data_IF_292642104901
#
_entry.id   IF_292642104901
#
_cell.length_a   1.000
_cell.length_b   1.000
_cell.length_c   1.000
_cell.angle_alpha   90.00
_cell.angle_beta   90.00
_cell.angle_gamma   90.00
#
_symmetry.space_group_name_H-M   'P 1'
#
loop_
_entity.id
_entity.type
_entity.pdbx_description
1 polymer ?
#
# COMPACT_ATOMS: atom_id res chain seq x y z
N UNK A 1 0.76 10.86 -66.22
CA UNK A 1 -0.06 10.67 -65.05
C UNK A 1 1.53 10.69 -64.15
N UNK A 2 1.87 11.95 -63.30
CA UNK A 2 2.85 11.46 -62.33
C UNK A 2 1.72 12.17 -61.16
N UNK A 3 1.62 11.49 -60.00
CA UNK A 3 0.78 12.07 -59.13
C UNK A 3 2.06 12.62 -58.22
N UNK A 4 2.01 14.45 -58.05
CA UNK A 4 2.24 14.82 -56.59
C UNK A 4 1.92 14.21 -55.24
N UNK A 5 2.78 13.47 -54.72
CA UNK A 5 2.32 13.33 -52.96
C UNK A 5 2.50 15.07 -52.80
N UNK A 6 1.49 15.03 -52.04
CA UNK A 6 0.86 16.64 -51.59
C UNK A 6 1.67 16.01 -49.55
N UNK A 7 2.71 16.99 -49.22
CA UNK A 7 3.15 16.76 -47.84
C UNK A 7 2.38 17.46 -47.24
N UNK A 8 2.10 16.36 -46.23
CA UNK A 8 0.90 17.34 -45.04
C UNK A 8 2.12 18.22 -44.33
N UNK A 9 1.92 19.22 -44.25
CA UNK A 9 2.35 20.21 -42.99
C UNK A 9 1.39 19.98 -41.99
N UNK A 10 1.60 19.28 -40.69
CA UNK A 10 0.73 19.55 -39.86
C UNK A 10 2.31 20.46 -39.06
N UNK A 11 1.77 21.60 -38.91
CA UNK A 11 2.04 22.95 -38.09
C UNK A 11 1.28 22.49 -36.72
N UNK A 12 1.48 21.70 -35.73
CA UNK A 12 1.74 21.79 -34.34
C UNK A 12 2.24 22.42 -33.57
N UNK A 13 1.42 24.03 -33.58
CA UNK A 13 2.16 25.35 -33.41
C UNK A 13 2.22 24.81 -31.86
N UNK A 14 2.96 24.37 -31.37
CA UNK A 14 3.11 24.30 -29.74
C UNK A 14 4.01 25.37 -29.47
N UNK A 15 3.69 26.21 -28.68
CA UNK A 15 4.53 27.29 -27.77
C UNK A 15 5.30 27.04 -27.40
N UNK A 16 6.60 27.43 -27.97
CA UNK A 16 8.07 27.14 -27.32
C UNK A 16 8.26 26.83 -25.35
N UNK A 17 6.52 27.35 -25.00
CA UNK A 17 6.98 27.35 -23.95
C UNK A 17 6.48 25.42 -22.49
N UNK A 18 5.78 25.23 -24.15
CA UNK A 18 4.19 23.43 -23.40
C UNK A 18 4.96 22.24 -23.78
N UNK A 19 6.65 22.53 -24.39
CA UNK A 19 7.49 21.33 -24.10
C UNK A 19 8.40 21.12 -23.58
N UNK A 20 8.78 21.03 -22.40
CA UNK A 20 9.81 21.38 -21.55
C UNK A 20 10.34 19.69 -20.69
N UNK A 21 11.67 19.71 -20.57
CA UNK A 21 11.79 18.55 -19.44
C UNK A 21 12.41 18.69 -18.00
N UNK A 22 11.72 17.83 -17.42
CA UNK A 22 12.10 17.94 -15.72
C UNK A 22 12.96 17.18 -15.48
N UNK A 23 13.54 17.36 -14.59
CA UNK A 23 14.57 15.92 -13.77
C UNK A 23 13.80 15.70 -12.85
N UNK A 24 13.26 14.59 -12.05
CA UNK A 24 12.68 14.38 -10.79
C UNK A 24 13.04 12.81 -10.36
N UNK A 25 13.16 12.57 -9.17
CA UNK A 25 14.34 11.11 -9.23
C UNK A 25 15.55 10.74 -9.41
N UNK A 26 16.38 11.54 -10.15
CA UNK A 26 17.36 11.43 -11.39
C UNK A 26 16.99 10.83 -12.55
N UNK A 27 15.72 11.03 -12.80
CA UNK A 27 15.09 10.62 -14.06
C UNK A 27 14.72 12.16 -14.77
N UNK A 28 14.74 12.12 -16.37
CA UNK A 28 14.29 12.95 -17.21
C UNK A 28 12.82 12.38 -18.10
N UNK A 29 11.83 13.49 -17.60
CA UNK A 29 10.26 13.07 -18.29
C UNK A 29 10.35 14.65 -19.03
N UNK A 30 9.89 14.16 -19.85
CA UNK A 30 9.36 15.18 -21.25
C UNK A 30 7.64 15.62 -20.91
N UNK A 31 7.28 16.68 -20.64
CA UNK A 31 6.25 17.45 -20.86
C UNK A 31 5.78 18.00 -22.44
N UNK A 32 4.38 17.63 -22.64
CA UNK A 32 3.94 17.95 -23.87
C UNK A 32 2.22 18.80 -23.31
N UNK A 33 2.46 19.73 -23.82
CA UNK A 33 0.72 20.65 -23.27
C UNK A 33 0.42 20.66 -25.10
N UNK A 34 -0.62 19.95 -25.71
CA UNK A 34 -1.29 20.53 -26.44
C UNK A 34 -2.82 20.96 -26.67
N UNK A 35 -3.38 21.77 -27.64
CA UNK A 35 -4.87 22.18 -27.20
C UNK A 35 -5.15 21.00 -28.48
N UNK A 36 -6.78 20.55 -28.60
CA UNK A 36 -7.39 19.65 -29.83
C UNK A 36 -8.58 20.97 -30.45
N UNK A 37 -8.69 20.30 -31.38
CA UNK A 37 -9.46 21.26 -32.47
C UNK A 37 -10.92 21.69 -31.69
N UNK A 38 -11.33 22.32 -32.31
CA UNK A 38 -12.81 23.14 -32.46
C UNK A 38 -14.10 22.12 -31.99
N UNK A 39 -13.80 20.52 -33.12
CA UNK A 39 -14.44 19.65 -32.40
C UNK A 39 -14.44 18.98 -31.54
N UNK A 40 -13.58 18.87 -30.63
CA UNK A 40 -12.74 18.43 -29.84
C UNK A 40 -12.02 19.36 -28.64
N UNK A 41 -12.53 20.36 -27.94
CA UNK A 41 -11.63 21.23 -27.43
C UNK A 41 -11.36 20.83 -26.20
N UNK A 42 -10.45 20.13 -25.93
CA UNK A 42 -9.65 19.98 -24.71
C UNK A 42 -8.30 19.86 -24.85
N UNK A 43 -7.71 20.76 -23.64
CA UNK A 43 -6.15 20.63 -23.60
C UNK A 43 -5.90 19.53 -23.10
N UNK A 44 -4.99 18.86 -24.06
CA UNK A 44 -3.88 17.73 -23.06
C UNK A 44 -2.81 17.81 -22.81
N UNK A 45 -2.46 17.89 -21.89
CA UNK A 45 -0.76 17.49 -20.68
C UNK A 45 -0.57 15.45 -20.83
N UNK A 46 0.49 15.82 -21.94
CA UNK A 46 1.33 13.90 -21.52
C UNK A 46 2.57 14.30 -20.77
N UNK A 47 2.89 13.55 -20.17
CA UNK A 47 4.12 13.77 -19.25
C UNK A 47 4.59 12.25 -19.56
N UNK A 48 5.86 12.18 -20.40
CA UNK A 48 6.63 11.21 -21.10
C UNK A 48 7.43 10.42 -20.30
N UNK A 49 8.05 9.32 -20.08
CA UNK A 49 9.30 8.51 -19.32
C UNK A 49 9.85 7.54 -20.61
N UNK A 50 10.80 7.95 -21.16
CA UNK A 50 11.06 6.96 -21.99
C UNK A 50 9.99 6.68 -22.88
N UNK A 51 9.36 7.29 -23.53
CA UNK A 51 8.56 7.16 -24.80
C UNK A 51 7.59 6.89 -24.37
N UNK A 52 7.15 6.33 -23.20
CA UNK A 52 5.58 5.62 -22.29
C UNK A 52 4.93 6.97 -21.35
N UNK A 53 3.49 7.27 -21.76
CA UNK A 53 3.20 8.28 -21.24
C UNK A 53 2.48 7.54 -19.85
N UNK A 54 3.59 8.14 -18.88
CA UNK A 54 3.43 7.99 -17.44
C UNK A 54 2.23 8.50 -16.66
N UNK A 55 1.43 10.10 -17.13
CA UNK A 55 0.67 11.07 -16.48
C UNK A 55 0.26 11.49 -17.96
N UNK A 56 -1.24 11.30 -17.55
CA UNK A 56 -2.15 12.39 -18.56
C UNK A 56 -3.36 13.28 -18.11
N UNK A 57 -3.49 14.83 -18.36
CA UNK A 57 -4.74 15.43 -17.67
C UNK A 57 -5.11 15.91 -19.17
N UNK A 58 -6.71 16.12 -19.38
CA UNK A 58 -7.49 16.46 -19.97
C UNK A 58 -8.38 17.71 -19.32
N UNK A 59 -8.34 18.81 -19.71
CA UNK A 59 -9.66 20.28 -19.30
C UNK A 59 -10.26 19.99 -20.93
N UNK A 60 -11.60 20.28 -20.47
CA UNK A 60 -12.58 20.81 -22.20
C UNK A 60 -12.54 22.54 -21.63
N UNK A 61 -12.13 23.18 -22.88
CA UNK A 61 -12.41 24.46 -23.22
C UNK A 61 -13.62 25.17 -23.88
N UNK A 62 -14.66 24.26 -24.27
CA UNK A 62 -16.11 24.37 -25.11
C UNK A 62 -16.48 25.98 -24.62
N UNK A 63 -16.67 25.94 -23.10
CA UNK A 63 -17.30 27.67 -23.13
C UNK A 63 -16.37 28.25 -23.51
N UNK A 64 -14.92 28.64 -23.99
CA UNK A 64 -14.59 29.23 -24.01
C UNK A 64 -14.13 30.28 -25.68
N UNK A 65 -14.81 28.91 -26.60
CA UNK A 65 -14.64 28.82 -28.05
C UNK A 65 -15.43 30.21 -28.83
N UNK A 66 -16.24 31.10 -28.10
CA UNK A 66 -17.22 31.81 -28.72
C UNK A 66 -16.40 32.96 -27.94
N UNK A 67 -15.71 33.30 -27.32
CA UNK A 67 -15.02 34.07 -25.87
C UNK A 67 -14.09 35.33 -27.44
N UNK A 68 -14.42 36.85 -27.07
CA UNK A 68 -13.80 37.85 -27.95
C UNK A 68 -12.35 37.75 -27.45
N UNK A 69 -11.70 37.24 -26.60
CA UNK A 69 -10.32 37.05 -25.79
C UNK A 69 -9.67 35.37 -25.93
N UNK A 70 -10.85 34.50 -27.25
CA UNK A 70 -10.39 33.40 -26.99
C UNK A 70 -9.04 32.72 -26.93
N UNK A 71 -8.47 33.83 -27.81
CA UNK A 71 -6.75 32.71 -27.98
C UNK A 71 -6.41 33.63 -26.13
N UNK A 72 -5.97 34.23 -25.61
CA UNK A 72 -5.57 35.05 -24.41
C UNK A 72 -6.24 33.60 -23.40
N UNK A 73 -7.22 33.49 -23.25
CA UNK A 73 -8.08 32.08 -22.13
C UNK A 73 -7.33 31.28 -22.87
N UNK A 74 -7.29 30.58 -23.80
CA UNK A 74 -6.83 29.04 -24.28
C UNK A 74 -5.21 29.08 -23.46
N UNK A 75 -4.68 30.07 -24.16
CA UNK A 75 -3.24 30.02 -23.32
C UNK A 75 -2.96 30.08 -22.08
N UNK A 76 -3.55 31.14 -21.43
CA UNK A 76 -3.80 30.98 -19.92
C UNK A 76 -4.10 29.66 -19.33
N UNK A 77 -5.13 29.30 -19.59
CA UNK A 77 -5.86 27.51 -19.46
C UNK A 77 -4.61 26.69 -19.82
N UNK A 78 -3.90 26.87 -20.75
CA UNK A 78 -3.00 25.53 -21.05
C UNK A 78 -1.98 25.73 -20.20
N UNK A 79 -1.30 27.39 -19.97
CA UNK A 79 -0.35 27.88 -19.03
C UNK A 79 -0.80 27.23 -17.61
N UNK A 80 -2.23 27.11 -16.91
CA UNK A 80 -2.53 26.86 -15.87
C UNK A 80 -2.26 25.37 -15.81
N UNK A 81 -2.88 24.71 -17.01
CA UNK A 81 -2.96 23.09 -16.53
C UNK A 81 -1.25 22.42 -16.53
N UNK A 82 -0.83 23.45 -17.75
CA UNK A 82 0.51 22.58 -17.89
C UNK A 82 1.66 23.12 -16.07
N UNK A 83 1.73 23.44 -15.60
CA UNK A 83 1.78 24.10 -14.45
C UNK A 83 1.19 23.02 -12.95
N UNK A 84 0.35 22.96 -13.63
CA UNK A 84 -0.99 22.05 -12.72
C UNK A 84 -0.22 20.56 -12.53
N UNK A 85 0.03 20.20 -14.02
CA UNK A 85 0.15 18.59 -14.14
C UNK A 85 2.03 17.98 -13.65
N UNK A 86 2.62 19.57 -14.17
CA UNK A 86 3.84 19.41 -13.53
C UNK A 86 3.90 19.02 -11.31
N UNK A 87 3.42 19.81 -10.96
CA UNK A 87 2.80 19.73 -9.67
C UNK A 87 2.75 18.66 -9.25
N UNK A 88 1.46 18.04 -9.69
CA UNK A 88 0.78 17.06 -9.40
C UNK A 88 1.56 16.06 -9.80
N UNK A 89 2.10 15.76 -10.64
CA UNK A 89 2.79 14.89 -10.98
C UNK A 89 4.44 14.46 -9.95
N UNK A 90 5.09 15.73 -10.24
CA UNK A 90 6.28 15.93 -9.12
C UNK A 90 5.75 15.47 -7.67
N UNK A 91 4.54 15.80 -7.07
CA UNK A 91 4.17 15.27 -5.90
C UNK A 91 3.73 14.05 -5.27
N UNK A 92 3.31 13.70 -6.71
CA UNK A 92 3.23 12.11 -6.75
C UNK A 92 4.76 11.31 -6.25
N UNK A 93 5.49 11.76 -7.17
CA UNK A 93 6.80 10.88 -7.05
C UNK A 93 7.57 11.23 -6.05
N UNK A 94 7.21 12.89 -5.35
CA UNK A 94 7.73 12.73 -4.06
C UNK A 94 6.83 12.12 -3.06
N UNK A 95 5.92 11.57 -2.82
CA UNK A 95 5.34 11.21 -1.98
C UNK A 95 5.33 9.76 -2.36
N UNK A 96 5.45 8.87 -3.23
CA UNK A 96 5.68 7.63 -3.64
C UNK A 96 7.10 6.85 -2.79
N UNK A 97 8.17 8.50 -3.02
CA UNK A 97 9.36 7.93 -2.36
C UNK A 97 9.46 8.54 -1.11
N UNK A 98 8.88 9.15 -0.16
CA UNK A 98 8.55 8.75 0.91
C UNK A 98 8.11 7.82 1.20
N UNK A 99 6.77 7.56 0.71
CA UNK A 99 6.32 5.77 1.10
C UNK A 99 7.66 5.03 1.16
N UNK A 100 8.41 4.78 -0.09
CA UNK A 100 9.43 3.98 0.16
C UNK A 100 9.99 3.87 1.50
N UNK A 101 11.07 5.21 1.43
CA UNK A 101 11.80 5.59 2.54
C UNK A 101 10.83 5.08 3.89
N UNK A 102 9.70 5.35 4.07
CA UNK A 102 8.88 5.19 5.09
C UNK A 102 8.89 3.59 5.61
N UNK A 103 8.78 2.66 4.33
CA UNK A 103 8.83 1.11 4.40
C UNK A 103 10.28 0.75 5.12
N UNK A 104 11.37 1.59 4.42
CA UNK A 104 12.64 1.17 4.29
C UNK A 104 12.78 0.91 5.93
N UNK A 105 12.62 1.82 6.72
CA UNK A 105 12.82 2.38 8.11
C UNK A 105 11.86 1.35 9.18
N UNK A 106 10.55 1.39 8.56
CA UNK A 106 9.96 0.17 9.81
C UNK A 106 10.25 -0.90 9.58
N UNK A 107 10.90 -1.28 8.43
CA UNK A 107 11.90 -3.05 8.22
C UNK A 107 12.74 -3.05 8.79
N UNK A 108 13.49 -1.79 9.16
CA UNK A 108 14.97 -1.71 10.38
C UNK A 108 14.65 -1.62 11.44
N UNK A 109 13.83 -0.63 11.83
CA UNK A 109 13.30 -0.65 12.99
C UNK A 109 12.81 -2.24 13.65
N UNK A 110 11.97 -2.93 13.08
CA UNK A 110 11.35 -4.37 12.92
C UNK A 110 12.52 -5.23 13.43
N UNK A 111 13.51 -5.21 12.35
CA UNK A 111 14.46 -6.17 12.47
C UNK A 111 15.40 -6.11 13.53
N UNK A 112 15.41 -5.30 14.17
CA UNK A 112 16.42 -4.43 15.64
C UNK A 112 15.36 -4.82 16.91
N UNK A 113 14.22 -4.71 16.49
CA UNK A 113 13.49 -5.62 18.02
C UNK A 113 12.94 -3.64 18.39
N UNK A 114 13.00 -2.89 17.64
CA UNK A 114 12.99 -1.46 17.94
C UNK A 114 11.09 -1.46 17.86
N UNK A 115 10.50 -1.61 18.79
CA UNK A 115 9.29 -1.75 18.72
C UNK A 115 8.26 -0.59 18.96
N UNK A 116 8.79 0.40 19.75
CA UNK A 116 8.64 1.63 20.37
C UNK A 116 8.97 2.51 19.11
N UNK A 117 10.09 2.60 18.39
CA UNK A 117 10.24 3.51 17.49
C UNK A 117 9.94 3.42 16.15
N UNK A 118 9.26 1.93 16.15
CA UNK A 118 8.27 1.33 14.73
C UNK A 118 7.25 1.50 14.89
N UNK A 119 6.31 1.43 16.27
CA UNK A 119 5.04 2.02 16.36
C UNK A 119 5.19 3.39 16.11
N UNK A 120 6.16 4.25 16.63
CA UNK A 120 5.72 5.98 16.25
C UNK A 120 6.12 6.38 14.77
N UNK A 121 6.77 5.65 14.03
CA UNK A 121 6.74 6.14 12.56
C UNK A 121 5.60 5.53 11.99
N UNK A 122 5.24 4.21 12.15
CA UNK A 122 3.93 3.49 11.45
C UNK A 122 2.76 4.22 11.87
N UNK A 123 2.71 4.99 13.03
CA UNK A 123 1.71 6.31 13.94
C UNK A 123 1.25 7.17 12.41
N UNK A 124 2.66 7.81 12.36
CA UNK A 124 3.09 8.77 11.51
C UNK A 124 2.33 8.37 9.99
N UNK A 125 2.91 7.58 9.36
CA UNK A 125 2.16 7.10 8.04
C UNK A 125 0.90 6.73 7.78
N UNK A 126 0.18 5.87 8.96
CA UNK A 126 -1.05 5.73 9.11
C UNK A 126 -1.70 7.08 8.81
N UNK A 127 -1.19 8.38 9.33
CA UNK A 127 -1.96 9.36 9.02
C UNK A 127 -2.05 9.67 7.62
N UNK A 128 -0.78 9.47 7.28
CA UNK A 128 -0.17 10.42 5.93
C UNK A 128 -1.00 8.93 4.98
N UNK A 129 -0.88 7.99 5.10
CA UNK A 129 -1.30 6.79 4.19
C UNK A 129 -2.11 5.84 4.94
N UNK A 130 -3.16 6.08 4.89
CA UNK A 130 -4.56 5.61 6.28
C UNK A 130 -4.90 4.20 5.42
N UNK A 131 -4.72 4.79 4.05
CA UNK A 131 -5.56 3.52 2.80
C UNK A 131 -4.20 2.44 2.92
N UNK A 132 -2.56 2.89 3.08
CA UNK A 132 -1.98 1.91 3.07
C UNK A 132 -2.22 0.43 3.59
N UNK A 133 -2.15 -0.73 3.09
CA UNK A 133 -2.29 -1.60 3.94
C UNK A 133 -1.35 -2.23 4.72
N UNK A 134 0.19 -2.42 4.42
CA UNK A 134 1.00 -2.59 4.86
C UNK A 134 1.30 -1.93 6.18
N UNK A 135 0.91 -0.23 6.34
CA UNK A 135 1.10 0.70 7.46
C UNK A 135 -0.17 0.17 8.14
N UNK A 136 -1.34 0.11 7.68
CA UNK A 136 -2.34 -0.37 8.67
C UNK A 136 -2.18 -1.81 9.62
N UNK A 137 -1.61 -2.92 8.84
CA UNK A 137 -1.19 -4.05 9.21
C UNK A 137 -0.46 -4.44 10.05
N UNK A 138 0.89 -3.53 9.96
CA UNK A 138 1.52 -3.46 11.01
C UNK A 138 1.70 -2.52 12.01
N UNK A 139 0.95 -1.14 11.95
CA UNK A 139 0.51 0.03 12.97
C UNK A 139 -0.79 -0.82 13.72
N UNK A 140 -1.75 -2.24 13.30
CA UNK A 140 -2.34 -2.60 13.97
C UNK A 140 -1.90 -3.87 15.17
N UNK A 141 -0.69 -4.41 14.33
CA UNK A 141 -0.12 -5.39 15.17
C UNK A 141 0.99 -4.83 16.35
N UNK A 142 1.77 -3.48 16.00
CA UNK A 142 2.28 -3.10 16.79
C UNK A 142 1.41 -2.00 18.14
N UNK A 143 0.22 -1.60 17.58
CA UNK A 143 -0.63 -1.06 18.65
C UNK A 143 -1.33 -2.20 19.82
N UNK A 144 -1.61 -3.56 19.17
CA UNK A 144 -1.70 -4.50 20.54
C UNK A 144 -0.43 -4.80 21.22
N UNK A 145 0.37 -5.09 20.36
CA UNK A 145 1.75 -5.29 20.93
C UNK A 145 2.39 -4.43 21.93
N UNK A 146 2.69 -2.97 21.93
CA UNK A 146 3.13 -2.18 22.36
C UNK A 146 2.11 -1.19 23.46
N UNK A 147 1.34 -0.90 23.01
CA UNK A 147 0.41 0.06 23.66
C UNK A 147 -0.74 -0.94 24.31
N UNK A 148 -0.78 -2.21 24.19
CA UNK A 148 -2.18 -2.73 24.68
C UNK A 148 -3.52 -2.86 24.31
N UNK A 149 -3.35 -2.05 23.06
CA UNK A 149 -4.95 -1.70 22.80
C UNK A 149 -4.92 -2.95 21.65
N UNK A 150 -5.77 -3.53 22.01
CA UNK A 150 -5.62 -5.03 21.77
C UNK A 150 -7.06 -5.34 20.25
N UNK A 151 -7.97 -4.71 20.69
CA UNK A 151 -9.47 -4.29 20.37
C UNK A 151 -9.15 -3.63 18.87
N UNK A 152 -8.74 -2.45 18.76
CA UNK A 152 -7.95 -1.30 17.39
C UNK A 152 -7.58 -2.22 17.00
N UNK A 153 -6.23 -2.58 17.56
CA UNK A 153 -4.83 -3.16 16.52
C UNK A 153 -5.02 -4.89 16.00
N UNK A 154 -6.15 -5.63 16.51
CA UNK A 154 -6.90 -6.65 15.88
C UNK A 154 -7.88 -6.05 14.74
N UNK A 155 -8.73 -5.22 15.14
CA UNK A 155 -9.73 -4.56 13.73
C UNK A 155 -8.85 -3.87 12.72
N UNK A 156 -7.80 -3.14 12.95
CA UNK A 156 -6.81 -3.09 11.73
C UNK A 156 -6.02 -3.55 10.73
N UNK A 157 -5.58 -4.91 11.88
CA UNK A 157 -4.84 -6.10 11.23
C UNK A 157 -6.22 -6.65 10.32
N UNK A 158 -7.37 -6.73 10.79
CA UNK A 158 -8.70 -7.92 9.76
C UNK A 158 -9.00 -6.61 8.78
N UNK A 159 -8.65 -5.58 8.92
CA UNK A 159 -9.51 -4.41 7.91
C UNK A 159 -8.17 -4.48 6.92
N UNK A 160 -6.88 -4.51 6.99
CA UNK A 160 -5.99 -4.79 6.14
C UNK A 160 -5.69 -6.13 5.33
N UNK A 161 -6.61 -7.25 5.93
CA UNK A 161 -6.26 -8.40 5.39
C UNK A 161 -7.62 -8.63 4.60
N UNK A 162 -8.24 -8.04 4.92
CA UNK A 162 -9.96 -8.48 4.41
C UNK A 162 -10.12 -7.27 3.12
N UNK A 163 -8.34 -6.35 2.36
CA UNK A 163 -8.82 -5.89 1.36
C UNK A 163 -7.49 -6.16 0.21
N UNK A 164 -7.14 -7.49 0.99
CA UNK A 164 -6.81 -8.05 0.52
C UNK A 164 -6.76 -8.86 -1.14
N UNK A 165 -6.34 -8.61 -2.16
CA UNK A 165 -7.11 -9.04 -3.31
C UNK A 165 -6.23 -11.03 -4.01
N UNK A 166 -6.75 -11.81 -4.42
CA UNK A 166 -6.21 -12.58 -5.00
C UNK A 166 -4.82 -12.53 -5.53
N UNK A 167 -4.61 -11.21 -6.10
CA UNK A 167 -3.42 -11.16 -7.16
C UNK A 167 -2.37 -10.60 -6.25
N UNK A 168 -2.27 -10.46 -4.90
CA UNK A 168 -1.47 -10.18 -3.79
C UNK A 168 -1.18 -10.98 -3.54
N UNK A 169 0.74 -10.47 -3.55
CA UNK A 169 1.34 -11.88 -3.17
C UNK A 169 1.73 -12.28 -2.06
N UNK A 170 1.38 -14.43 -2.01
CA UNK A 170 1.31 -15.00 -1.14
C UNK A 170 2.57 -14.32 0.18
N UNK A 171 3.07 -13.86 -0.23
CA UNK A 171 4.61 -13.13 1.05
C UNK A 171 3.46 -12.47 1.80
N UNK A 172 2.79 -11.22 1.48
CA UNK A 172 2.01 -10.50 1.64
C UNK A 172 0.87 -11.02 2.74
N UNK A 173 0.27 -12.05 1.87
CA UNK A 173 -0.73 -12.59 2.51
C UNK A 173 -0.47 -13.06 4.01
N UNK A 174 1.08 -14.26 3.84
CA UNK A 174 1.78 -14.25 5.47
C UNK A 174 2.11 -13.50 6.38
N UNK A 175 2.23 -12.73 5.84
CA UNK A 175 3.04 -11.46 6.85
C UNK A 175 1.93 -10.84 7.14
N UNK A 176 0.75 -10.88 6.85
CA UNK A 176 -0.82 -10.03 7.29
C UNK A 176 -1.16 -10.73 8.44
N UNK A 177 -1.23 -12.20 8.23
CA UNK A 177 -1.44 -13.11 9.06
C UNK A 177 -0.59 -13.27 10.12
N UNK A 178 0.64 -13.33 9.90
CA UNK A 178 1.67 -13.30 11.17
C UNK A 178 1.21 -11.89 12.12
N UNK A 179 1.03 -11.10 11.25
CA UNK A 179 0.79 -9.65 12.29
C UNK A 179 -0.24 -9.94 13.16
N UNK A 180 -1.47 -10.15 12.43
CA UNK A 180 -2.71 -10.84 13.16
C UNK A 180 -2.48 -11.55 14.15
N UNK A 181 -1.94 -12.31 13.65
CA UNK A 181 -1.52 -13.76 15.36
C UNK A 181 -1.01 -12.91 16.07
N UNK A 182 0.40 -11.97 15.99
CA UNK A 182 0.73 -11.43 16.93
C UNK A 182 -0.33 -10.71 17.66
N UNK A 183 -0.91 -9.76 17.02
CA UNK A 183 -2.10 -8.91 17.33
C UNK A 183 -3.24 -9.48 18.58
N UNK A 184 -3.66 -11.16 18.23
CA UNK A 184 -4.31 -12.02 19.07
C UNK A 184 -3.78 -12.04 20.18
N UNK A 185 -2.22 -12.61 19.87
CA UNK A 185 -1.14 -13.30 21.09
C UNK A 185 -1.04 -12.34 22.55
N UNK A 186 -1.14 -10.69 21.83
CA UNK A 186 -0.82 -10.09 22.71
C UNK A 186 -1.97 -9.49 23.15
N UNK A 187 -3.46 -9.67 22.72
CA UNK A 187 -4.88 -9.55 23.94
C UNK A 187 -4.98 -11.34 24.24
N UNK A 188 -4.28 -11.96 24.44
CA UNK A 188 -4.72 -13.35 25.31
C UNK A 188 -5.14 -14.29 24.55
N UNK A 189 -5.50 -14.12 22.81
CA UNK A 189 -6.30 -14.84 22.26
C UNK A 189 -5.62 -15.96 21.51
N UNK A 190 -5.46 -17.04 22.25
CA UNK A 190 -4.47 -17.80 22.04
C UNK A 190 -4.78 -18.36 20.65
N UNK A 191 -5.80 -18.90 20.73
CA UNK A 191 -6.59 -19.84 19.60
C UNK A 191 -6.69 -19.29 18.36
N UNK A 192 -7.46 -17.73 18.43
CA UNK A 192 -7.28 -17.33 17.58
C UNK A 192 -5.91 -16.74 16.32
N UNK A 193 -5.12 -16.80 17.27
CA UNK A 193 -3.57 -16.69 17.09
C UNK A 193 -3.06 -17.74 16.24
N UNK A 194 -3.45 -19.08 16.39
CA UNK A 194 -2.62 -19.93 16.35
C UNK A 194 -3.77 -20.36 14.88
N UNK A 195 -4.80 -20.21 14.39
CA UNK A 195 -5.84 -20.05 13.66
C UNK A 195 -5.02 -19.34 12.70
N UNK A 196 -4.71 -17.99 12.56
CA UNK A 196 -4.30 -16.43 11.85
C UNK A 196 -2.98 -17.24 11.73
N UNK A 197 -2.08 -18.04 12.08
CA UNK A 197 -0.77 -18.37 11.89
C UNK A 197 -0.92 -19.37 10.96
N UNK A 198 -1.76 -20.50 11.18
CA UNK A 198 -2.16 -21.33 10.03
C UNK A 198 -2.80 -21.21 8.65
N UNK A 199 -3.42 -20.32 8.86
CA UNK A 199 -3.93 -19.46 7.16
C UNK A 199 -2.66 -18.73 7.02
N UNK A 200 -1.78 -18.19 7.14
CA UNK A 200 -0.64 -17.53 6.71
C UNK A 200 0.81 -18.53 6.08
N UNK A 201 0.52 -20.13 6.97
CA UNK A 201 1.06 -20.63 6.21
C UNK A 201 0.34 -21.88 5.30
N UNK A 202 -1.04 -21.12 4.95
CA UNK A 202 -0.97 -21.52 3.76
C UNK A 202 -0.83 -20.95 2.39
N UNK A 203 -0.79 -19.55 2.60
CA UNK A 203 -0.32 -18.93 1.56
C UNK A 203 1.68 -19.27 0.88
N UNK A 204 2.26 -19.15 2.87
CA UNK A 204 3.79 -19.40 2.57
C UNK A 204 4.29 -20.16 3.55
N UNK A 205 3.97 -21.53 3.42
CA UNK A 205 4.56 -22.79 4.15
C UNK A 205 5.70 -23.22 5.01
N UNK A 206 6.99 -22.53 3.89
CA UNK A 206 8.24 -22.04 4.58
C UNK A 206 8.10 -20.74 5.47
N UNK A 207 7.51 -19.93 5.33
CA UNK A 207 7.68 -18.83 6.26
C UNK A 207 8.11 -19.22 8.12
N UNK A 208 9.63 -18.85 8.02
CA UNK A 208 9.72 -18.89 8.93
C UNK A 208 9.27 -18.45 10.65
N UNK A 209 9.05 -17.07 10.39
CA UNK A 209 8.32 -15.85 11.59
C UNK A 209 6.78 -16.99 11.85
N UNK A 210 6.07 -17.87 10.93
CA UNK A 210 4.59 -17.83 11.61
C UNK A 210 5.44 -19.05 12.43
N UNK A 211 6.51 -20.28 11.60
CA UNK A 211 6.40 -21.53 12.23
C UNK A 211 7.10 -21.25 13.50
N UNK A 212 7.87 -20.08 13.68
CA UNK A 212 8.90 -19.51 14.91
C UNK A 212 7.64 -19.41 16.41
N UNK A 213 6.32 -18.67 16.21
CA UNK A 213 5.58 -18.34 16.66
C UNK A 213 4.50 -19.09 17.12
N UNK A 214 4.24 -20.21 16.39
CA UNK A 214 3.84 -21.84 16.51
C UNK A 214 4.48 -22.51 17.58
N UNK A 215 6.02 -22.38 17.63
CA UNK A 215 6.93 -23.35 18.02
C UNK A 215 6.89 -22.65 19.36
N UNK A 216 6.64 -21.57 19.68
CA UNK A 216 7.02 -20.94 20.93
C UNK A 216 5.63 -21.42 21.90
N UNK A 217 4.66 -21.10 21.27
CA UNK A 217 3.21 -21.29 20.95
C UNK A 217 2.95 -23.08 22.30
N UNK A 218 3.64 -23.83 21.65
CA UNK A 218 4.21 -25.13 21.96
C UNK A 218 2.80 -26.04 21.32
N UNK A 219 3.01 -27.54 20.97
CA UNK A 219 2.07 -28.23 21.09
C UNK A 219 0.80 -28.69 21.76
N UNK A 220 -0.66 -28.81 21.70
CA UNK A 220 -1.86 -28.67 22.83
C UNK A 220 -1.13 -30.53 23.13
N UNK A 221 -0.79 -30.78 24.39
CA UNK A 221 -1.14 -31.67 25.13
C UNK A 221 -2.17 -32.98 24.57
N UNK A 222 -2.23 -33.95 24.57
CA UNK A 222 -3.26 -34.83 24.47
C UNK A 222 -3.88 -34.93 25.25
N UNK A 223 -5.53 -34.69 25.18
CA UNK A 223 -6.02 -34.84 27.26
C UNK A 223 -5.56 -36.14 27.25
N UNK A 224 -5.30 -36.45 28.77
CA UNK A 224 -5.08 -37.42 29.51
C UNK A 224 -5.72 -38.64 29.67
N UNK A 225 -7.15 -38.27 28.84
CA UNK A 225 -8.32 -39.33 28.82
C UNK A 225 -8.87 -39.16 27.21
N UNK A 226 -8.55 -39.74 26.17
CA UNK A 226 -8.85 -39.47 24.93
C UNK A 226 -10.20 -39.42 24.99
N UNK A 227 -11.11 -40.03 25.62
CA UNK A 227 -12.31 -40.69 25.01
C UNK A 227 -13.51 -39.80 26.10
N UNK A 228 -12.54 -38.83 26.65
CA UNK A 228 -13.55 -37.43 27.28
C UNK A 228 -13.71 -36.62 26.66
N UNK A 229 -14.52 -35.45 26.69
CA UNK A 229 -14.25 -34.09 25.75
C UNK A 229 -13.27 -33.37 26.77
N UNK A 230 -12.51 -32.34 25.86
CA UNK A 230 -11.55 -31.47 27.11
C UNK A 230 -12.14 -30.27 27.99
N UNK A 231 -13.39 -30.19 27.50
CA UNK A 231 -13.92 -29.26 28.81
C UNK A 231 -14.43 -30.19 30.31
N UNK A 232 -14.48 -32.04 29.67
CA UNK A 232 -14.78 -32.70 31.10
C UNK A 232 -14.09 -32.51 32.29
N UNK A 233 -14.74 -32.19 33.75
CA UNK A 233 -14.06 -32.11 35.03
C UNK A 233 -13.00 -32.74 35.28
N UNK A 234 -13.45 -34.36 34.98
CA UNK A 234 -12.12 -34.99 34.99
C UNK A 234 -10.44 -35.17 34.29
N UNK A 235 -11.26 -34.91 33.14
CA UNK A 235 -9.97 -34.88 31.88
C UNK A 235 -8.91 -33.37 32.56
N UNK A 236 -9.99 -32.36 32.82
CA UNK A 236 -9.40 -31.21 33.24
C UNK A 236 -8.29 -31.54 34.54
N UNK A 237 -8.91 -31.85 35.04
CA UNK A 237 -8.11 -31.98 36.72
C UNK A 237 -7.09 -33.49 36.56
N UNK A 238 -7.56 -34.22 35.93
CA UNK A 238 -5.78 -34.91 35.69
C UNK A 238 -4.95 -34.63 34.81
N UNK A 239 -5.28 -33.23 33.83
CA UNK A 239 -4.47 -32.70 32.87
C UNK A 239 -3.34 -31.45 33.78
N UNK A 240 -4.39 -31.18 34.72
CA UNK A 240 -3.57 -29.82 35.60
C UNK A 240 -2.87 -30.89 36.86
N UNK A 241 -2.94 -32.07 37.42
CA UNK A 241 -1.66 -32.98 38.19
C UNK A 241 -1.32 -33.05 37.41
N UNK A 242 -0.87 -33.51 35.93
CA UNK A 242 0.20 -34.05 35.42
C UNK A 242 1.36 -33.14 34.67
N UNK A 243 0.55 -31.61 34.48
CA UNK A 243 1.29 -30.50 34.56
C UNK A 243 2.47 -30.25 35.66
N UNK A 244 1.82 -29.88 37.03
CA UNK A 244 2.38 -30.33 38.24
C UNK A 244 3.60 -31.00 38.64
N UNK A 245 3.45 -32.33 38.31
CA UNK A 245 4.68 -33.25 38.40
C UNK A 245 5.74 -33.39 37.45
N UNK A 246 5.21 -32.71 35.79
CA UNK A 246 6.49 -32.32 35.16
C UNK A 246 7.32 -30.75 35.11
N UNK A 247 6.91 -30.15 36.37
CA UNK A 247 7.25 -28.91 36.83
C UNK A 247 8.54 -28.86 37.82
N UNK A 248 8.86 -30.26 38.44
CA UNK A 248 9.93 -30.38 39.28
C UNK A 248 10.61 -31.18 38.25
#
# INVERSE_FOLDING_TARGET
MAKRAEKVHITVNIPEGFNINITADGKTYHIQTEQGDRKNPEITTHIYYKGEIVYSKKTDYSDILNAEDYNEKLHGMMETQHKSAIEAFTGNIEREKQKAEYFDTVKKLLRSGNNRQALRILKEGFGEFPEDLFIMSYYGSLTAVVEKKFDKGIELCQKALGKLDAATEKSVHATFYLNLGRAYLAGGQKEQAIEAFNNGLTFAKKNHDLLWELKKLGTRKNPPLPFLSRGNPINKYIGMIRSKLKGK
#
